data_IF_642443766977
#
_entry.id   IF_642443766977
#
_cell.length_a   1.000
_cell.length_b   1.000
_cell.length_c   1.000
_cell.angle_alpha   90.00
_cell.angle_beta   90.00
_cell.angle_gamma   90.00
#
_symmetry.space_group_name_H-M   'P 1'
#
loop_
_entity.id
_entity.type
_entity.pdbx_description
1 polymer ?
#
# COMPACT_ATOMS: atom_id res chain seq x y z
N UNK A 1 -19.61 51.24 3.58
CA UNK A 1 -18.21 51.37 2.78
C UNK A 1 -16.79 51.02 3.78
N UNK A 2 -16.85 49.20 3.37
CA UNK A 2 -16.12 48.53 2.83
C UNK A 2 -14.41 48.49 3.44
N UNK A 3 -14.28 46.98 3.76
CA UNK A 3 -12.85 46.54 4.36
C UNK A 3 -11.48 47.28 3.61
N UNK A 4 -10.25 46.87 4.02
CA UNK A 4 -9.75 45.79 4.20
C UNK A 4 -8.97 44.82 5.03
N UNK A 5 -9.05 43.22 5.03
CA UNK A 5 -8.05 42.34 5.79
C UNK A 5 -6.59 42.48 5.93
N UNK A 6 -6.06 42.49 6.63
CA UNK A 6 -4.45 42.35 6.90
C UNK A 6 -4.74 40.47 6.33
N UNK A 7 -4.54 40.33 5.28
CA UNK A 7 -3.70 38.64 5.48
C UNK A 7 -2.46 38.37 5.56
N UNK A 8 -2.13 37.78 6.79
CA UNK A 8 -0.70 36.80 7.10
C UNK A 8 -0.57 35.97 6.10
N UNK A 9 1.12 36.42 5.41
CA UNK A 9 2.09 36.05 4.71
C UNK A 9 1.98 34.44 5.43
N UNK A 10 1.76 33.44 4.98
CA UNK A 10 1.52 31.86 4.97
C UNK A 10 2.85 32.30 3.94
N UNK A 11 4.21 30.55 4.47
CA UNK A 11 5.16 30.51 3.30
C UNK A 11 4.90 30.20 2.14
N UNK A 12 5.57 30.84 1.34
CA UNK A 12 5.20 30.83 -0.47
C UNK A 12 4.75 28.96 -0.76
N UNK A 13 4.21 28.71 -1.02
CA UNK A 13 4.00 27.63 -1.64
C UNK A 13 4.19 27.18 -2.67
N UNK A 14 5.57 27.81 -3.78
CA UNK A 14 6.28 27.95 -4.21
C UNK A 14 7.54 27.18 -4.08
N UNK A 15 7.85 27.17 -2.83
CA UNK A 15 9.14 26.50 -1.69
C UNK A 15 9.03 25.22 -1.82
N UNK A 16 7.66 24.88 -1.53
CA UNK A 16 7.13 23.35 -1.26
C UNK A 16 7.28 22.72 -2.38
N UNK A 17 7.15 23.39 -3.59
CA UNK A 17 7.02 22.14 -4.91
C UNK A 17 8.44 22.78 -5.43
N UNK A 18 9.15 23.43 -5.27
CA UNK A 18 11.11 23.32 -5.66
C UNK A 18 11.21 22.30 -4.67
N UNK A 19 11.33 22.09 -3.07
CA UNK A 19 11.71 21.62 -2.70
C UNK A 19 11.21 19.42 -3.19
N UNK A 20 10.23 19.11 -3.40
CA UNK A 20 9.82 18.25 -3.38
C UNK A 20 10.66 17.76 -5.51
N UNK A 21 10.19 19.04 -6.37
CA UNK A 21 11.46 18.36 -7.82
C UNK A 21 12.41 18.54 -7.02
N UNK A 22 13.50 18.94 -6.28
CA UNK A 22 14.80 18.92 -5.89
C UNK A 22 14.53 16.89 -5.03
N UNK A 23 14.13 16.87 -4.51
CA UNK A 23 13.96 15.30 -3.87
C UNK A 23 13.83 14.22 -4.92
N UNK A 24 13.02 14.92 -6.03
CA UNK A 24 12.59 14.01 -6.92
C UNK A 24 14.10 13.83 -7.81
N UNK A 25 14.66 14.93 -8.14
CA UNK A 25 15.77 14.92 -9.26
C UNK A 25 16.90 14.51 -8.52
N UNK A 26 17.46 14.63 -6.96
CA UNK A 26 17.88 14.15 -6.07
C UNK A 26 18.26 12.27 -6.12
N UNK A 27 16.73 12.03 -6.60
CA UNK A 27 16.37 10.43 -6.35
C UNK A 27 16.84 9.78 -7.70
N UNK A 28 16.32 10.48 -9.27
CA UNK A 28 16.71 10.29 -10.08
C UNK A 28 18.45 10.50 -10.47
N UNK A 29 19.39 11.42 -10.20
CA UNK A 29 20.49 11.54 -10.02
C UNK A 29 21.05 10.32 -9.26
N UNK A 30 20.46 9.85 -8.39
CA UNK A 30 21.53 8.65 -7.10
C UNK A 30 21.14 7.09 -7.95
N UNK A 31 20.07 7.16 -8.83
CA UNK A 31 20.02 6.15 -9.72
C UNK A 31 20.53 5.70 -10.84
N UNK A 32 21.38 7.28 -11.45
CA UNK A 32 22.43 7.52 -12.69
C UNK A 32 23.64 7.25 -11.78
N UNK A 33 24.11 7.56 -11.03
CA UNK A 33 25.06 7.19 -9.96
C UNK A 33 25.26 5.71 -9.69
N UNK A 34 24.33 5.16 -9.36
CA UNK A 34 24.69 3.59 -9.22
C UNK A 34 24.82 3.66 -10.53
N UNK A 35 24.00 3.08 -11.35
CA UNK A 35 24.02 2.29 -12.81
C UNK A 35 24.99 2.68 -13.26
N UNK A 36 26.05 4.42 -13.38
CA UNK A 36 27.53 3.92 -14.15
C UNK A 36 28.42 4.14 -13.08
N UNK A 37 28.31 3.27 -11.91
CA UNK A 37 29.44 2.94 -11.47
C UNK A 37 29.26 1.37 -11.12
N UNK A 38 28.06 0.50 -11.34
CA UNK A 38 27.66 -0.61 -12.04
C UNK A 38 28.01 -0.99 -13.32
N UNK A 39 27.82 -0.18 -13.98
CA UNK A 39 29.13 -0.43 -15.49
C UNK A 39 29.77 -0.65 -15.58
N UNK A 40 31.01 0.55 -14.73
CA UNK A 40 32.25 0.43 -14.65
C UNK A 40 32.35 -0.88 -14.23
N UNK A 41 32.12 -1.65 -12.95
CA UNK A 41 32.35 -2.89 -12.34
C UNK A 41 32.07 -3.77 -13.23
N UNK A 42 31.05 -3.58 -14.01
CA UNK A 42 30.81 -4.74 -15.02
C UNK A 42 31.55 -5.05 -16.07
N UNK A 43 32.10 -3.63 -16.79
CA UNK A 43 33.32 -3.94 -17.67
C UNK A 43 34.71 -4.27 -17.05
N UNK A 44 34.83 -4.26 -16.23
CA UNK A 44 36.23 -5.12 -15.09
C UNK A 44 35.47 -6.37 -15.26
N UNK A 45 34.97 -6.68 -14.76
CA UNK A 45 34.40 -8.40 -14.83
C UNK A 45 34.18 -8.97 -16.16
N UNK A 46 33.70 -8.26 -17.34
CA UNK A 46 33.72 -8.65 -18.62
C UNK A 46 35.33 -8.77 -18.96
N UNK A 47 36.11 -8.38 -18.83
CA UNK A 47 37.45 -8.26 -19.36
C UNK A 47 37.73 -10.11 -19.28
N UNK A 48 36.94 -10.57 -18.57
CA UNK A 48 37.94 -11.71 -18.02
C UNK A 48 36.71 -13.26 -17.68
N UNK A 49 35.96 -12.65 -18.75
CA UNK A 49 34.50 -13.55 -18.35
C UNK A 49 34.30 -14.31 -19.72
N UNK A 50 33.99 -15.51 -18.80
CA UNK A 50 33.50 -16.77 -19.82
C UNK A 50 32.13 -17.19 -20.70
N UNK A 51 32.09 -17.76 -21.51
CA UNK A 51 30.66 -17.91 -22.44
C UNK A 51 29.68 -17.66 -21.54
N UNK A 52 30.14 -18.95 -20.62
CA UNK A 52 28.68 -19.27 -19.42
C UNK A 52 28.45 -18.09 -18.20
N UNK A 53 29.22 -17.19 -18.45
CA UNK A 53 29.11 -16.23 -17.51
C UNK A 53 27.94 -15.01 -18.53
N UNK A 54 28.10 -14.83 -19.58
CA UNK A 54 26.88 -14.06 -20.52
C UNK A 54 25.40 -14.60 -20.73
N UNK A 55 25.68 -16.07 -20.65
CA UNK A 55 24.65 -16.53 -20.61
C UNK A 55 24.00 -16.67 -19.50
N UNK A 56 24.68 -16.66 -18.21
CA UNK A 56 23.75 -16.77 -17.42
C UNK A 56 23.24 -15.12 -16.93
N UNK A 57 24.42 -14.34 -17.15
CA UNK A 57 23.55 -12.71 -17.05
C UNK A 57 22.72 -12.36 -18.34
N UNK A 58 22.41 -13.25 -18.97
CA UNK A 58 21.40 -12.99 -20.03
C UNK A 58 19.88 -13.75 -19.81
N UNK A 59 20.16 -14.77 -18.80
CA UNK A 59 19.06 -15.73 -18.69
C UNK A 59 18.50 -14.80 -17.40
N UNK A 60 19.49 -14.24 -16.65
CA UNK A 60 18.84 -13.47 -15.14
C UNK A 60 18.26 -12.49 -15.48
N UNK A 61 18.71 -11.20 -16.47
CA UNK A 61 18.16 -10.42 -17.40
C UNK A 61 16.71 -10.44 -17.38
N UNK A 62 16.90 -11.79 -18.65
CA UNK A 62 15.17 -11.90 -19.04
C UNK A 62 14.12 -12.23 -17.54
N UNK A 63 14.81 -13.31 -16.67
CA UNK A 63 14.18 -13.13 -15.60
C UNK A 63 13.80 -11.90 -15.03
N UNK A 64 14.87 -10.92 -14.58
CA UNK A 64 14.29 -10.05 -13.46
C UNK A 64 13.42 -8.72 -14.56
N UNK A 65 13.44 -9.03 -15.98
CA UNK A 65 12.90 -7.86 -16.85
C UNK A 65 11.24 -8.43 -17.01
N UNK A 66 11.09 -10.19 -16.53
CA UNK A 66 9.77 -10.43 -16.65
C UNK A 66 8.96 -10.34 -15.42
N UNK A 67 9.92 -11.05 -14.26
CA UNK A 67 9.14 -10.87 -12.75
C UNK A 67 9.48 -9.43 -12.06
N UNK A 68 9.99 -8.32 -12.10
CA UNK A 68 10.32 -7.38 -11.63
C UNK A 68 11.17 -7.20 -10.84
N UNK A 69 11.79 -8.57 -10.36
CA UNK A 69 12.22 -8.97 -9.09
C UNK A 69 14.12 -8.70 -8.98
N UNK A 70 14.60 -7.51 -8.65
CA UNK A 70 15.86 -7.19 -9.05
C UNK A 70 17.12 -8.02 -8.06
N UNK A 71 16.84 -7.35 -6.44
CA UNK A 71 17.97 -7.78 -5.73
C UNK A 71 17.76 -8.93 -5.29
N UNK A 72 16.69 -9.48 -4.98
CA UNK A 72 16.59 -11.12 -4.73
C UNK A 72 16.71 -11.98 -5.50
N UNK A 73 16.77 -11.57 -6.63
CA UNK A 73 17.21 -12.43 -7.57
C UNK A 73 18.17 -12.81 -8.22
N UNK A 74 19.49 -11.00 -8.34
CA UNK A 74 20.69 -11.26 -8.17
C UNK A 74 21.42 -11.88 -7.21
N UNK A 75 20.68 -11.97 -6.07
CA UNK A 75 22.08 -12.34 -4.49
C UNK A 75 21.21 -14.30 -5.19
N UNK A 76 19.96 -14.72 -5.28
CA UNK A 76 20.08 -16.27 -5.84
C UNK A 76 21.14 -16.62 -6.60
N UNK A 77 20.84 -16.00 -7.94
CA UNK A 77 22.45 -15.64 -8.96
C UNK A 77 23.60 -15.83 -8.08
N UNK A 78 23.86 -15.01 -7.21
CA UNK A 78 25.08 -15.11 -6.50
C UNK A 78 25.21 -16.05 -6.13
N UNK A 79 24.73 -16.37 -5.45
CA UNK A 79 24.42 -17.83 -4.37
C UNK A 79 24.87 -19.35 -5.18
N UNK A 80 24.22 -19.53 -6.06
CA UNK A 80 23.74 -20.58 -6.94
C UNK A 80 25.46 -20.68 -8.10
N UNK A 81 25.83 -19.65 -7.99
CA UNK A 81 27.02 -19.52 -8.67
C UNK A 81 28.07 -19.53 -7.83
N UNK A 82 28.59 -19.46 -6.39
CA UNK A 82 29.37 -19.38 -5.46
C UNK A 82 30.20 -18.11 -5.81
N UNK A 83 29.91 -17.15 -6.74
CA UNK A 83 30.80 -16.17 -6.68
C UNK A 83 29.71 -14.54 -6.63
N UNK A 84 30.46 -13.78 -5.48
CA UNK A 84 29.95 -12.55 -5.44
C UNK A 84 30.41 -11.81 -5.85
N UNK A 85 31.33 -11.60 -6.67
CA UNK A 85 32.12 -10.76 -7.31
C UNK A 85 31.50 -10.69 -8.42
N UNK A 86 30.38 -11.23 -8.86
CA UNK A 86 29.81 -10.81 -10.20
C UNK A 86 28.30 -10.20 -9.39
N UNK A 87 27.99 -9.70 -8.28
CA UNK A 87 27.02 -8.95 -7.91
C UNK A 87 26.39 -8.00 -8.28
N UNK A 88 27.72 -7.10 -8.83
CA UNK A 88 27.93 -6.04 -9.33
C UNK A 88 27.27 -5.83 -10.79
N UNK A 89 28.00 -6.49 -11.60
CA UNK A 89 27.61 -6.70 -13.02
C UNK A 89 26.26 -7.31 -13.27
N UNK A 90 25.52 -8.29 -12.42
CA UNK A 90 24.14 -8.68 -12.61
C UNK A 90 23.32 -7.69 -12.05
N UNK A 91 23.43 -7.18 -11.00
CA UNK A 91 22.97 -5.93 -10.68
C UNK A 91 22.39 -4.90 -11.47
N UNK A 92 23.59 -4.52 -12.58
CA UNK A 92 23.67 -3.64 -13.55
C UNK A 92 22.97 -3.90 -14.54
N UNK A 93 23.02 -5.29 -15.27
CA UNK A 93 22.36 -5.70 -15.99
C UNK A 93 20.63 -6.22 -15.61
N UNK A 94 20.72 -6.80 -14.77
CA UNK A 94 19.48 -6.43 -14.11
C UNK A 94 18.33 -5.60 -13.76
N UNK A 95 18.69 -4.53 -13.61
CA UNK A 95 18.23 -2.92 -13.79
C UNK A 95 18.07 -2.48 -14.89
N UNK A 96 18.55 -2.28 -15.41
CA UNK A 96 18.78 -1.63 -17.20
C UNK A 96 16.99 -2.52 -17.59
N UNK A 97 17.48 -4.18 -17.32
CA UNK A 97 16.13 -4.97 -18.14
C UNK A 97 15.10 -4.46 -17.66
N UNK A 98 14.85 -4.36 -16.22
CA UNK A 98 13.81 -3.93 -15.42
C UNK A 98 13.27 -2.53 -15.56
N UNK A 99 14.13 -1.33 -15.78
CA UNK A 99 13.51 -0.17 -16.31
C UNK A 99 13.21 -0.27 -17.49
N UNK A 100 13.94 -0.84 -18.64
CA UNK A 100 13.64 -1.22 -20.05
C UNK A 100 12.01 -1.72 -20.06
N UNK A 101 11.93 -2.95 -19.19
CA UNK A 101 10.66 -3.48 -19.52
C UNK A 101 9.10 -2.83 -18.83
N UNK A 102 10.09 -2.17 -17.75
CA UNK A 102 8.65 -1.13 -16.92
C UNK A 102 7.93 0.01 -17.70
N UNK A 103 9.25 0.52 -18.59
CA UNK A 103 8.34 1.49 -20.04
C UNK A 103 7.03 0.83 -20.67
N UNK A 104 7.26 -0.79 -21.10
CA UNK A 104 7.01 -1.62 -22.09
C UNK A 104 5.35 -1.95 -21.21
N UNK A 105 5.43 -2.72 -20.14
CA UNK A 105 4.77 -3.68 -19.39
C UNK A 105 4.88 -4.28 -18.31
N UNK A 106 3.44 -4.42 -17.28
CA UNK A 106 3.69 -4.40 -16.05
C UNK A 106 4.49 -5.90 -16.05
N UNK A 107 4.31 -6.22 -14.72
CA UNK A 107 5.16 -7.62 -14.50
C UNK A 107 4.20 -8.80 -14.62
N UNK A 108 4.23 -9.90 -14.79
CA UNK A 108 3.64 -11.05 -14.62
C UNK A 108 2.88 -11.26 -13.76
N UNK A 109 3.33 -11.04 -12.66
CA UNK A 109 2.81 -11.15 -11.76
C UNK A 109 1.87 -10.05 -11.70
N UNK A 110 1.46 -8.62 -11.60
CA UNK A 110 0.86 -7.64 -11.62
C UNK A 110 -0.28 -8.55 -12.84
N UNK A 111 0.21 -8.28 -14.00
CA UNK A 111 -0.54 -9.24 -15.09
C UNK A 111 -1.69 -9.90 -14.55
N UNK A 112 -1.03 -11.46 -13.69
CA UNK A 112 -1.60 -12.45 -13.57
C UNK A 112 -2.94 -11.87 -12.33
N UNK A 113 -2.54 -11.60 -11.33
CA UNK A 113 -3.40 -10.43 -10.44
C UNK A 113 -4.01 -9.84 -10.71
N UNK A 114 -4.10 -9.01 -11.79
CA UNK A 114 -5.12 -7.95 -12.35
C UNK A 114 -6.09 -9.08 -13.30
N UNK A 115 -6.21 -10.04 -13.26
CA UNK A 115 -6.58 -10.82 -14.14
C UNK A 115 -7.14 -11.93 -13.56
N UNK A 116 -7.47 -12.46 -12.42
CA UNK A 116 -7.71 -13.20 -11.45
C UNK A 116 -8.56 -12.01 -10.24
N UNK A 117 -8.42 -10.79 -10.95
CA UNK A 117 -9.56 -9.80 -10.31
C UNK A 117 -9.21 -9.89 -8.41
N UNK A 118 -7.92 -9.91 -7.99
CA UNK A 118 -7.40 -9.97 -6.83
C UNK A 118 -7.81 -7.93 -6.43
N UNK A 119 -8.13 -7.98 -5.57
CA UNK A 119 -8.36 -6.40 -4.93
C UNK A 119 -6.54 -6.04 -4.21
N UNK A 120 -5.69 -5.56 -4.85
CA UNK A 120 -4.37 -5.28 -4.73
C UNK A 120 -4.24 -3.89 -4.46
N UNK A 121 -3.83 -3.53 -3.24
CA UNK A 121 -3.50 -2.00 -2.78
C UNK A 121 -1.83 -1.73 -3.11
N UNK A 122 -1.25 -1.10 -4.45
CA UNK A 122 0.08 -0.56 -4.41
C UNK A 122 0.68 -0.14 -3.36
N UNK A 123 1.84 -0.06 -3.28
CA UNK A 123 2.45 0.67 -2.07
C UNK A 123 2.80 2.59 -2.92
N UNK A 124 2.43 2.79 -3.85
CA UNK A 124 2.41 4.33 -4.60
C UNK A 124 1.49 4.28 -5.31
N UNK A 125 0.23 5.41 -4.49
CA UNK A 125 -1.11 5.77 -5.51
C UNK A 125 -0.54 6.26 -6.21
N UNK A 126 -1.31 6.23 -7.18
CA UNK A 126 -1.05 7.41 -8.84
C UNK A 126 -1.45 8.63 -8.23
N UNK A 127 -1.04 9.48 -9.02
CA UNK A 127 -0.99 11.08 -8.93
C UNK A 127 -2.92 11.22 -8.70
N UNK A 128 -3.39 10.61 -9.87
CA UNK A 128 -4.54 10.68 -9.26
C UNK A 128 -5.77 10.61 -8.32
N UNK A 129 -5.09 9.80 -7.55
CA UNK A 129 -5.85 9.27 -6.77
C UNK A 129 -5.04 10.43 -5.49
N UNK A 130 -4.71 10.99 -5.20
CA UNK A 130 -3.87 12.00 -4.46
C UNK A 130 -5.12 12.90 -4.04
N UNK A 131 -5.75 13.28 -4.96
CA UNK A 131 -6.94 14.41 -4.55
C UNK A 131 -8.35 14.01 -4.37
N UNK A 132 -8.06 12.96 -3.73
CA UNK A 132 -9.70 11.79 -3.69
C UNK A 132 -9.36 12.57 -2.11
N UNK A 133 -10.91 12.66 -1.43
CA UNK A 133 -10.80 12.63 -0.04
C UNK A 133 -11.22 11.18 0.25
N UNK A 134 -10.87 10.58 1.75
CA UNK A 134 -12.30 10.02 2.44
C UNK A 134 -13.51 9.78 2.24
N UNK A 135 -14.05 11.29 2.06
CA UNK A 135 -15.62 11.21 1.78
C UNK A 135 -16.17 10.77 0.04
N UNK A 136 -15.53 10.49 -0.49
CA UNK A 136 -15.34 10.63 -1.85
C UNK A 136 -15.62 8.67 -1.95
N UNK A 137 -14.92 8.48 -1.22
CA UNK A 137 -14.64 6.84 -1.54
C UNK A 137 -15.63 5.72 -0.29
N UNK A 138 -15.52 6.32 1.02
CA UNK A 138 -16.28 5.91 2.00
C UNK A 138 -17.86 5.61 1.24
N UNK A 139 -17.98 4.39 1.75
CA UNK A 139 -19.81 3.87 2.42
C UNK A 139 -20.63 4.90 2.84
N UNK A 140 -21.44 5.76 1.99
CA UNK A 140 -22.46 6.21 2.94
C UNK A 140 -23.00 5.82 3.99
N UNK A 141 -24.06 4.47 3.25
CA UNK A 141 -25.09 3.93 4.47
C UNK A 141 -24.66 2.80 5.03
N UNK A 142 -24.07 3.10 6.34
CA UNK A 142 -23.23 2.22 7.62
C UNK A 142 -24.18 1.61 8.11
N UNK A 143 -23.87 0.40 8.22
CA UNK A 143 -24.92 -0.21 9.63
C UNK A 143 -24.07 -0.17 10.63
N UNK A 144 -24.56 0.98 11.36
CA UNK A 144 -24.05 0.55 12.81
C UNK A 144 -24.93 0.22 13.90
N UNK A 145 -24.28 -0.49 14.93
CA UNK A 145 -24.84 -1.23 16.36
C UNK A 145 -24.65 0.47 17.28
N UNK A 146 -25.96 0.40 18.39
CA UNK A 146 -25.53 0.85 19.54
C UNK A 146 -24.93 -0.04 20.52
N UNK A 147 -24.39 0.89 21.60
CA UNK A 147 -23.17 0.23 22.71
C UNK A 147 -24.52 -0.48 23.59
N UNK A 148 -25.43 -0.54 23.63
CA UNK A 148 -26.77 -1.21 24.17
C UNK A 148 -27.69 -1.77 22.90
N UNK A 149 -27.49 -2.62 22.41
CA UNK A 149 -28.52 -2.86 21.35
C UNK A 149 -29.02 -4.11 21.66
N UNK A 150 -30.44 -4.68 21.78
CA UNK A 150 -31.24 -5.64 21.94
C UNK A 150 -30.74 -7.11 20.56
N UNK A 151 -30.57 -7.46 21.21
CA UNK A 151 -30.41 -8.87 20.67
C UNK A 151 -31.01 -9.70 19.10
N UNK A 152 -32.30 -8.94 18.97
CA UNK A 152 -32.90 -9.35 18.06
C UNK A 152 -32.49 -8.05 17.00
N UNK A 153 -32.00 -7.05 17.32
CA UNK A 153 -31.78 -6.13 16.14
C UNK A 153 -30.68 -6.16 15.58
N UNK A 154 -29.45 -7.09 16.51
CA UNK A 154 -28.30 -7.82 15.99
C UNK A 154 -28.13 -8.94 15.27
N UNK A 155 -29.16 -9.45 15.45
CA UNK A 155 -29.62 -10.89 14.37
C UNK A 155 -30.20 -10.21 13.25
N UNK A 156 -30.79 -9.58 13.09
CA UNK A 156 -31.49 -8.81 12.04
C UNK A 156 -30.28 -8.21 11.08
N UNK A 157 -29.82 -7.58 11.82
CA UNK A 157 -28.29 -6.69 11.18
C UNK A 157 -27.72 -7.59 10.34
N UNK A 158 -26.97 -8.92 11.20
CA UNK A 158 -26.47 -10.12 10.46
C UNK A 158 -27.19 -10.58 9.53
N UNK A 159 -28.34 -10.77 9.54
CA UNK A 159 -28.78 -11.61 8.45
C UNK A 159 -29.10 -10.38 7.67
N UNK A 160 -29.54 -9.29 7.43
CA UNK A 160 -29.16 -8.34 6.61
C UNK A 160 -28.14 -7.93 5.63
N UNK A 161 -26.93 -8.29 6.24
CA UNK A 161 -25.95 -7.80 5.76
C UNK A 161 -24.80 -8.94 5.43
N UNK A 162 -23.68 -8.57 4.74
CA UNK A 162 -22.75 -9.46 4.37
C UNK A 162 -21.45 -8.73 5.69
N UNK A 163 -21.45 -8.07 5.76
CA UNK A 163 -20.46 -6.91 6.59
C UNK A 163 -19.51 -7.92 7.56
N UNK A 164 -18.07 -7.59 7.63
CA UNK A 164 -17.22 -8.68 8.90
C UNK A 164 -16.93 -7.63 10.12
N UNK A 165 -17.49 -6.58 9.84
CA UNK A 165 -17.34 -5.55 11.26
C UNK A 165 -18.41 -4.86 11.63
N UNK A 166 -19.13 -4.19 12.77
CA UNK A 166 -19.74 -3.16 12.74
C UNK A 166 -19.55 -1.90 13.22
N UNK A 167 -19.61 -0.80 13.20
CA UNK A 167 -18.96 0.04 14.58
C UNK A 167 -20.02 0.19 14.88
N UNK A 168 -20.17 0.37 16.65
CA UNK A 168 -20.74 0.28 17.57
C UNK A 168 -20.42 2.16 18.25
N UNK A 169 -21.84 2.63 17.85
CA UNK A 169 -22.31 4.09 18.27
C UNK A 169 -22.68 4.05 19.49
N UNK A 170 -22.62 5.18 20.27
CA UNK A 170 -23.33 5.70 21.51
C UNK A 170 -24.34 6.53 21.26
N UNK A 171 -25.49 7.31 21.75
CA UNK A 171 -26.13 8.14 21.84
C UNK A 171 -25.44 9.54 23.33
N UNK A 172 -25.28 10.56 22.61
CA UNK A 172 -25.13 11.33 23.75
C UNK A 172 -26.43 11.67 24.72
N UNK A 173 -26.06 12.13 25.50
CA UNK A 173 -27.95 12.74 26.74
C UNK A 173 -28.62 13.70 26.17
N UNK A 174 -28.13 14.36 25.30
CA UNK A 174 -28.83 15.52 24.08
C UNK A 174 -29.72 14.46 22.88
N UNK A 175 -29.47 13.26 22.81
CA UNK A 175 -29.34 13.14 21.20
C UNK A 175 -29.42 13.09 20.38
N UNK A 176 -28.67 14.33 19.89
CA UNK A 176 -28.33 14.60 19.34
C UNK A 176 -26.84 14.79 18.38
N UNK A 177 -25.88 13.93 19.16
CA UNK A 177 -24.28 13.88 19.12
C UNK A 177 -24.54 12.01 19.35
N UNK A 178 -23.97 11.37 17.98
CA UNK A 178 -23.41 10.16 17.98
C UNK A 178 -22.30 10.10 17.93
N UNK A 179 -21.47 9.37 18.83
CA UNK A 179 -20.02 9.22 19.04
C UNK A 179 -19.71 7.43 18.55
N UNK A 180 -18.48 7.76 17.93
CA UNK A 180 -18.04 6.27 17.62
C UNK A 180 -17.17 5.57 19.30
N UNK A 181 -17.87 4.57 19.10
CA UNK A 181 -17.07 4.05 21.04
C UNK A 181 -16.21 3.31 20.73
N UNK A 182 -16.44 2.39 19.31
CA UNK A 182 -15.67 1.37 18.88
C UNK A 182 -16.14 0.50 17.35
N UNK A 183 -15.83 -0.83 17.48
CA UNK A 183 -16.60 -1.52 16.24
C UNK A 183 -16.15 -2.76 16.91
N UNK A 184 -17.29 -4.17 16.32
CA UNK A 184 -16.92 -5.46 16.63
C UNK A 184 -17.21 -6.33 15.42
N UNK A 185 -16.39 -7.21 15.47
CA UNK A 185 -16.75 -7.90 14.31
C UNK A 185 -18.01 -9.28 13.98
N UNK A 186 -18.11 -9.58 13.20
CA UNK A 186 -19.37 -10.38 12.91
C UNK A 186 -19.15 -11.88 13.58
N UNK A 187 -17.79 -12.27 13.90
CA UNK A 187 -17.46 -13.56 14.20
C UNK A 187 -17.77 -13.36 16.30
N UNK A 188 -17.44 -12.43 16.29
CA UNK A 188 -17.53 -11.74 17.90
C UNK A 188 -19.41 -11.74 18.23
N UNK A 189 -20.07 -11.00 17.68
CA UNK A 189 -21.68 -11.11 17.90
C UNK A 189 -22.03 -12.35 17.45
N UNK A 190 -21.97 -13.64 16.61
CA UNK A 190 -22.26 -14.96 16.42
C UNK A 190 -21.62 -15.80 17.79
N UNK A 191 -20.85 -15.63 18.23
CA UNK A 191 -20.38 -16.21 19.65
C UNK A 191 -20.90 -15.46 20.75
N UNK A 192 -20.72 -14.05 20.80
CA UNK A 192 -21.86 -13.77 21.85
C UNK A 192 -23.40 -14.23 22.13
N UNK A 193 -24.31 -14.56 20.84
CA UNK A 193 -25.59 -15.16 20.53
C UNK A 193 -25.60 -16.57 20.84
N UNK A 194 -24.67 -17.54 20.61
CA UNK A 194 -24.49 -19.01 20.55
C UNK A 194 -24.03 -18.85 22.16
N UNK A 195 -23.43 -18.50 22.53
CA UNK A 195 -23.30 -18.10 24.15
C UNK A 195 -24.21 -17.49 24.85
N UNK A 196 -25.27 -16.78 24.60
CA UNK A 196 -26.28 -16.20 25.39
C UNK A 196 -26.12 -15.29 26.24
N UNK A 197 -24.73 -14.46 25.83
CA UNK A 197 -24.44 -13.69 27.15
C UNK A 197 -25.10 -12.08 27.21
N UNK A 198 -26.16 -12.51 27.12
CA UNK A 198 -27.33 -11.33 27.57
C UNK A 198 -27.35 -10.58 28.77
N UNK A 199 -27.50 -9.19 28.90
CA UNK A 199 -27.44 -8.58 30.03
C UNK A 199 -28.77 -8.63 30.59
N UNK A 200 -29.41 -8.95 31.30
CA UNK A 200 -31.31 -8.48 31.73
C UNK A 200 -31.44 -7.21 31.74
N UNK A 201 -32.51 -6.92 31.65
CA UNK A 201 -33.11 -5.63 31.38
C UNK A 201 -32.75 -4.68 32.57
N UNK A 202 -31.76 -3.38 32.60
CA UNK A 202 -31.53 -2.61 34.01
C UNK A 202 -30.52 -3.12 34.46
N UNK A 203 -29.79 -3.87 34.27
CA UNK A 203 -28.70 -3.69 34.69
C UNK A 203 -27.43 -3.11 34.25
N UNK A 204 -28.14 -1.97 33.40
CA UNK A 204 -26.30 -1.02 32.64
C UNK A 204 -26.12 -0.34 33.75
N UNK A 205 -24.60 0.14 33.40
CA UNK A 205 -24.04 1.17 34.05
C UNK A 205 -24.56 2.58 34.07
N UNK A 206 -24.80 3.36 35.24
CA UNK A 206 -25.81 4.78 35.31
C UNK A 206 -24.48 5.88 33.95
N UNK A 207 -24.87 6.07 32.43
CA UNK A 207 -24.05 6.51 31.27
C UNK A 207 -24.50 6.27 30.19
N UNK A 208 -25.17 5.25 30.03
CA UNK A 208 -25.38 4.57 28.32
C UNK A 208 -26.99 5.24 28.26
#
# INVERSE_FOLDING_TARGET
QTAPARRGAGPPAAAAETLASQFNATAAQSEAAVTAAAAAAAAASLATADTGFYALVGAAAMLGGVTRMTISLTIIVCEISDDAGALLPLMATILTAKVVADIFNPSIYDAAMALAGFPYIEDCLPRSLKRLRAEDVMAQDVVALASVARARDVAAALDRTTHGAFPVIEVGRTGRCRYLTGQVLRYQLHALLALRAFSPPGSLPPGV
#
